data_IF_719305580784
#
_entry.id   IF_719305580784
#
_cell.length_a   1.000
_cell.length_b   1.000
_cell.length_c   1.000
_cell.angle_alpha   90.00
_cell.angle_beta   90.00
_cell.angle_gamma   90.00
#
_symmetry.space_group_name_H-M   'P 1'
#
loop_
_entity.id
_entity.type
_entity.pdbx_description
1 polymer ?
#
# COMPACT_ATOMS: atom_id res chain seq x y z
N UNK A 1 -1.96 20.91 12.39
CA UNK A 1 -0.92 19.77 12.55
C UNK A 1 -0.53 19.86 10.77
N UNK A 2 0.77 19.63 10.48
CA UNK A 2 1.35 19.11 9.35
C UNK A 2 1.55 17.86 9.68
N UNK A 3 0.57 17.08 8.85
CA UNK A 3 0.38 15.53 9.27
C UNK A 3 1.96 15.02 7.97
N UNK A 4 1.98 15.28 7.01
CA UNK A 4 2.52 14.98 6.04
C UNK A 4 4.18 14.30 6.52
N UNK A 5 4.68 14.83 7.15
CA UNK A 5 6.01 15.04 8.08
C UNK A 5 6.15 14.09 9.01
N UNK A 6 5.17 13.63 9.90
CA UNK A 6 5.01 12.46 10.93
C UNK A 6 4.49 11.34 10.53
N UNK A 7 3.86 11.02 9.67
CA UNK A 7 3.47 9.81 9.56
C UNK A 7 4.19 9.17 8.40
N UNK A 8 4.11 7.55 9.27
CA UNK A 8 5.10 6.50 9.08
C UNK A 8 4.65 5.31 7.98
N UNK A 9 4.52 5.03 6.62
CA UNK A 9 4.13 4.97 5.50
C UNK A 9 5.02 3.92 5.15
N UNK A 10 6.72 3.90 5.11
CA UNK A 10 7.27 2.59 4.54
C UNK A 10 7.14 1.46 5.34
N UNK A 11 6.49 0.61 4.01
CA UNK A 11 7.00 -0.70 4.15
C UNK A 11 8.25 -1.71 3.66
N UNK A 12 9.32 -0.39 3.01
CA UNK A 12 10.33 -1.32 2.99
C UNK A 12 11.34 -1.78 3.85
N UNK A 13 10.99 -2.25 5.51
CA UNK A 13 11.30 -2.95 6.04
C UNK A 13 11.47 -4.39 6.20
N UNK A 14 9.93 -4.98 5.60
CA UNK A 14 9.85 -6.41 5.51
C UNK A 14 10.45 -6.38 4.02
N UNK A 15 11.17 -7.59 4.60
CA UNK A 15 11.81 -8.49 3.73
C UNK A 15 11.00 -9.05 2.41
N UNK A 16 10.12 -9.55 2.89
CA UNK A 16 8.53 -9.74 2.06
C UNK A 16 8.33 -8.52 0.89
N UNK A 17 8.30 -7.69 1.23
CA UNK A 17 7.71 -6.23 0.77
C UNK A 17 8.95 -5.94 -0.34
N UNK A 18 10.13 -5.70 -0.05
CA UNK A 18 11.40 -5.60 -0.40
C UNK A 18 11.51 -6.53 -1.76
N UNK A 19 11.11 -7.57 -1.74
CA UNK A 19 11.29 -8.58 -2.59
C UNK A 19 9.88 -8.68 -3.89
N UNK A 20 9.28 -8.02 -3.60
CA UNK A 20 7.93 -7.40 -4.21
C UNK A 20 8.28 -6.44 -5.38
N UNK A 21 8.72 -5.43 -4.33
CA UNK A 21 9.34 -4.05 -4.62
C UNK A 21 10.24 -4.42 -5.87
N UNK A 22 11.38 -4.99 -5.82
CA UNK A 22 12.26 -5.24 -6.90
C UNK A 22 11.68 -6.40 -7.60
N UNK A 23 11.02 -7.06 -7.89
CA UNK A 23 9.96 -7.69 -8.77
C UNK A 23 9.11 -7.01 -9.70
N UNK A 24 8.81 -5.97 -9.09
CA UNK A 24 7.67 -4.89 -9.62
C UNK A 24 8.97 -3.89 -10.85
N UNK A 25 10.00 -3.78 -9.82
CA UNK A 25 11.18 -2.80 -10.84
C UNK A 25 11.60 -4.00 -12.11
N UNK A 26 11.95 -5.01 -11.91
CA UNK A 26 12.60 -5.66 -12.92
C UNK A 26 11.50 -5.98 -13.86
N UNK A 27 9.95 -6.02 -13.47
CA UNK A 27 9.24 -5.90 -14.65
C UNK A 27 9.05 -4.48 -15.32
N UNK A 28 8.91 -3.48 -14.80
CA UNK A 28 8.92 -2.34 -15.32
C UNK A 28 10.25 -1.81 -15.98
N UNK A 29 11.39 -2.05 -16.13
CA UNK A 29 12.67 -2.34 -16.63
C UNK A 29 12.44 -3.21 -17.89
N UNK A 30 11.79 -3.85 -17.65
CA UNK A 30 12.07 -5.30 -19.35
C UNK A 30 11.00 -4.67 -19.97
N UNK A 31 9.85 -4.12 -19.33
CA UNK A 31 8.39 -3.31 -20.18
C UNK A 31 9.00 -2.19 -20.88
N UNK A 32 10.05 -0.99 -20.35
CA UNK A 32 10.17 0.19 -20.92
C UNK A 32 11.45 0.18 -20.50
N UNK A 33 12.34 0.93 -22.15
CA UNK A 33 13.52 1.07 -22.16
C UNK A 33 13.34 2.63 -21.07
N UNK A 34 14.20 2.25 -20.16
CA UNK A 34 14.01 3.32 -19.38
C UNK A 34 16.11 4.06 -19.16
N UNK A 35 16.92 3.41 -19.80
CA UNK A 35 17.44 4.38 -19.86
C UNK A 35 18.18 5.25 -20.21
N UNK A 36 18.40 6.36 -19.27
CA UNK A 36 18.82 8.03 -19.48
C UNK A 36 17.46 8.06 -19.53
N UNK A 37 16.48 7.78 -19.13
CA UNK A 37 14.73 8.60 -19.66
C UNK A 37 14.70 9.03 -18.21
N UNK A 38 13.55 9.88 -18.18
CA UNK A 38 13.50 10.77 -17.19
C UNK A 38 12.15 9.68 -16.83
N UNK A 39 11.67 9.35 -15.54
CA UNK A 39 10.72 9.20 -14.52
C UNK A 39 10.39 9.44 -13.87
N UNK A 40 9.13 10.10 -13.16
CA UNK A 40 8.61 10.50 -12.22
C UNK A 40 7.53 10.18 -11.16
N UNK A 41 7.71 9.45 -10.04
CA UNK A 41 6.76 8.55 -9.62
C UNK A 41 5.99 10.03 -8.10
N UNK A 42 4.91 10.17 -8.33
CA UNK A 42 4.02 11.31 -7.97
C UNK A 42 3.18 10.22 -6.37
N UNK A 43 3.72 10.73 -5.22
CA UNK A 43 3.28 9.82 -3.80
C UNK A 43 4.57 8.91 -3.34
N UNK A 44 5.93 9.47 -3.80
CA UNK A 44 7.29 8.50 -3.60
C UNK A 44 7.26 8.36 -2.32
N UNK A 45 6.28 8.89 -1.63
CA UNK A 45 6.58 8.63 0.38
C UNK A 45 8.40 9.24 0.47
N UNK A 46 9.23 8.07 1.35
CA UNK A 46 10.07 7.83 1.46
C UNK A 46 11.17 7.91 0.05
N UNK A 47 10.59 7.63 -1.09
CA UNK A 47 11.76 7.54 -2.25
C UNK A 47 12.75 6.22 -2.57
N UNK A 48 12.03 4.91 -1.66
CA UNK A 48 12.63 3.72 -1.35
C UNK A 48 12.47 3.12 -2.99
N UNK A 49 11.09 3.14 -3.33
CA UNK A 49 10.89 2.53 -4.96
C UNK A 49 11.60 2.99 -5.88
N UNK A 50 12.00 4.81 -6.29
CA UNK A 50 12.58 5.01 -7.36
C UNK A 50 14.03 4.90 -6.95
N UNK A 51 14.51 4.70 -5.80
CA UNK A 51 16.00 4.42 -5.43
C UNK A 51 16.42 2.89 -5.71
N UNK A 52 15.50 1.90 -5.82
CA UNK A 52 15.36 0.71 -5.93
C UNK A 52 15.35 0.61 -7.84
N UNK A 53 14.27 1.17 -8.21
CA UNK A 53 14.63 1.83 -9.93
C UNK A 53 16.01 2.40 -10.07
N UNK A 54 16.37 3.25 -9.71
CA UNK A 54 17.62 3.89 -10.19
C UNK A 54 19.22 2.68 -10.34
N UNK A 55 18.78 2.38 -8.84
CA UNK A 55 20.21 0.99 -8.76
C UNK A 55 19.57 -0.14 -9.97
N UNK A 56 18.61 -0.48 -10.87
CA UNK A 56 18.19 -1.29 -11.61
C UNK A 56 18.22 -0.82 -13.38
N UNK A 57 18.52 0.45 -13.23
CA UNK A 57 18.50 0.83 -14.73
C UNK A 57 19.22 2.29 -14.16
N UNK A 58 19.78 3.29 -15.02
CA UNK A 58 20.49 4.01 -15.00
C UNK A 58 19.53 5.54 -15.42
N UNK A 59 18.28 5.51 -14.83
CA UNK A 59 17.79 6.86 -15.08
C UNK A 59 17.62 8.08 -14.76
N UNK A 60 17.14 9.27 -14.58
CA UNK A 60 16.48 10.36 -14.09
C UNK A 60 15.02 10.30 -13.95
N UNK A 61 15.53 9.77 -12.24
CA UNK A 61 14.44 9.82 -11.47
C UNK A 61 13.81 11.16 -10.71
N UNK A 62 12.75 11.73 -10.50
CA UNK A 62 12.07 12.70 -9.77
C UNK A 62 11.00 11.99 -8.83
N UNK A 63 11.06 12.18 -7.56
CA UNK A 63 10.03 11.80 -6.66
C UNK A 63 9.81 12.72 -5.98
N UNK A 64 7.87 13.32 -6.04
CA UNK A 64 7.30 14.39 -5.61
C UNK A 64 6.55 13.66 -4.32
N UNK A 65 6.42 14.12 -3.32
CA UNK A 65 5.69 13.84 -1.90
C UNK A 65 5.93 14.78 -1.01
N UNK A 66 5.29 15.02 -0.50
CA UNK A 66 5.09 16.05 0.95
C UNK A 66 5.66 15.44 2.04
N UNK A 67 5.59 14.04 2.28
CA UNK A 67 6.06 13.39 3.66
C UNK A 67 7.06 12.80 3.01
N UNK A 68 8.25 13.32 1.82
CA UNK A 68 9.89 12.70 1.99
C UNK A 68 10.58 13.16 3.07
N UNK A 69 11.37 12.72 3.36
CA UNK A 69 12.34 12.66 4.35
C UNK A 69 13.94 12.76 4.09
N UNK A 70 14.54 13.38 3.36
CA UNK A 70 16.04 13.49 2.91
C UNK A 70 16.75 12.71 3.81
N UNK A 71 17.05 12.84 4.88
CA UNK A 71 17.80 12.37 5.76
C UNK A 71 17.73 10.37 5.94
N UNK A 72 16.12 9.79 5.24
CA UNK A 72 16.05 8.44 5.41
C UNK A 72 16.70 7.75 3.89
N UNK A 73 16.68 8.44 3.02
CA UNK A 73 17.07 7.84 1.67
C UNK A 73 18.64 7.91 1.34
N UNK A 74 19.10 6.92 1.23
CA UNK A 74 20.96 6.71 0.81
C UNK A 74 20.49 6.83 -0.28
N UNK A 75 21.17 7.99 -1.22
CA UNK A 75 21.16 7.95 -3.25
C UNK A 75 22.10 7.37 -3.22
N UNK A 76 21.94 6.42 -4.01
CA UNK A 76 23.45 5.95 -4.91
C UNK A 76 24.31 6.79 -5.32
N UNK A 77 25.66 6.66 -5.43
CA UNK A 77 26.63 7.63 -5.72
C UNK A 77 26.21 7.58 -7.39
N UNK A 78 26.13 8.92 -8.06
CA UNK A 78 25.71 8.14 -9.58
C UNK A 78 24.48 8.14 -10.07
N UNK A 79 23.84 8.09 -9.35
CA UNK A 79 22.28 7.88 -9.02
C UNK A 79 21.79 9.61 -9.38
N UNK A 80 20.86 9.69 -10.93
CA UNK A 80 19.93 10.92 -11.09
C UNK A 80 18.70 10.61 -10.55
N UNK A 81 18.60 11.09 -8.87
CA UNK A 81 17.25 10.60 -8.15
C UNK A 81 17.27 12.02 -7.30
N UNK A 82 16.18 13.27 -7.79
CA UNK A 82 15.95 13.94 -7.34
C UNK A 82 14.48 14.38 -6.23
N UNK A 83 14.15 15.08 -5.53
CA UNK A 83 13.07 14.81 -4.96
C UNK A 83 12.16 16.77 -4.17
N UNK A 84 10.77 16.20 -4.69
CA UNK A 84 10.27 17.84 -4.57
C UNK A 84 9.52 17.48 -3.33
N UNK A 85 9.75 18.10 -1.87
CA UNK A 85 8.41 17.93 -1.01
C UNK A 85 7.33 18.89 -0.91
N UNK A 86 6.59 18.35 -1.98
CA UNK A 86 5.31 18.91 -2.04
C UNK A 86 4.37 18.05 -2.70
N UNK A 87 2.67 18.83 -2.05
CA UNK A 87 1.53 17.85 -2.88
C UNK A 87 2.01 18.06 -4.62
N UNK A 88 1.38 17.28 -5.13
CA UNK A 88 1.39 17.11 -6.97
C UNK A 88 0.57 18.13 -7.24
N UNK A 89 1.34 18.93 -8.33
CA UNK A 89 1.27 20.02 -8.94
C UNK A 89 1.48 19.90 -10.49
N UNK A 90 0.83 19.49 -11.28
CA UNK A 90 1.22 19.36 -12.46
C UNK A 90 2.51 20.36 -13.32
N UNK A 91 2.25 21.81 -12.32
CA UNK A 91 2.58 22.67 -13.26
C UNK A 91 4.63 22.93 -12.97
N UNK A 92 4.60 22.47 -11.72
CA UNK A 92 5.64 22.39 -11.21
C UNK A 92 6.81 21.28 -11.45
N UNK A 93 6.12 20.73 -12.14
CA UNK A 93 6.90 19.80 -12.70
C UNK A 93 7.54 19.59 -14.09
N UNK A 94 9.00 20.03 -13.91
CA UNK A 94 9.34 20.99 -14.95
C UNK A 94 10.38 19.90 -16.41
N UNK A 95 10.01 18.38 -15.82
CA UNK A 95 10.85 17.20 -16.79
C UNK A 95 9.77 17.10 -17.22
N UNK A 96 10.59 16.87 -18.09
CA UNK A 96 9.50 15.27 -19.48
C UNK A 96 9.42 14.20 -19.16
N UNK A 97 8.22 13.77 -18.43
CA UNK A 97 8.26 12.26 -18.21
C UNK A 97 8.26 11.66 -19.03
N UNK A 98 9.15 10.12 -19.07
CA UNK A 98 8.93 9.09 -20.01
C UNK A 98 8.35 7.79 -19.25
N UNK A 99 7.93 7.88 -18.30
CA UNK A 99 7.08 7.06 -17.52
C UNK A 99 6.51 7.47 -16.15
N UNK A 100 5.58 7.59 -15.53
CA UNK A 100 4.86 8.20 -14.65
C UNK A 100 4.40 6.93 -13.51
N UNK A 101 5.16 7.17 -12.51
CA UNK A 101 4.54 6.27 -11.44
C UNK A 101 3.50 6.28 -10.15
N UNK A 102 2.33 5.68 -9.50
CA UNK A 102 2.30 6.32 -8.47
C UNK A 102 1.51 4.91 -7.99
N UNK A 103 2.07 4.90 -6.43
CA UNK A 103 1.94 3.38 -5.55
C UNK A 103 0.84 3.91 -4.42
N UNK A 104 0.23 3.21 -4.12
CA UNK A 104 -0.57 3.37 -2.55
C UNK A 104 -0.60 5.05 -2.65
N UNK A 105 -1.10 5.99 -3.20
CA UNK A 105 -1.57 7.54 -3.46
C UNK A 105 -2.94 7.32 -3.83
N UNK A 106 -3.10 7.16 -4.80
CA UNK A 106 -5.04 7.53 -5.53
C UNK A 106 -5.70 7.56 -4.91
N UNK A 107 -5.65 6.05 -4.26
CA UNK A 107 -6.87 5.94 -2.76
C UNK A 107 -6.80 7.05 -1.62
N UNK A 108 -5.59 7.75 -1.29
CA UNK A 108 -5.73 8.92 -0.92
C UNK A 108 -6.17 10.14 -1.13
N UNK A 109 -6.21 9.66 -2.70
CA UNK A 109 -6.74 11.50 -3.25
C UNK A 109 -8.41 11.57 -3.11
N UNK A 110 -8.86 12.67 -2.72
CA UNK A 110 -10.03 12.93 -2.85
C UNK A 110 -11.08 13.02 -4.06
N UNK A 111 -10.48 14.43 -4.88
CA UNK A 111 -10.90 14.95 -6.08
C UNK A 111 -9.53 13.55 -7.04
N UNK A 112 -10.58 12.12 -7.30
CA UNK A 112 -9.65 11.72 -8.41
C UNK A 112 -9.96 11.64 -9.52
N UNK A 113 -11.01 12.54 -10.12
CA UNK A 113 -10.78 12.90 -11.13
C UNK A 113 -10.08 14.07 -11.63
N UNK A 114 -9.73 14.58 -10.58
CA UNK A 114 -8.72 15.89 -11.35
C UNK A 114 -7.88 15.60 -11.14
N UNK A 115 -7.03 14.93 -10.35
CA UNK A 115 -5.86 14.34 -9.92
C UNK A 115 -5.50 13.32 -11.49
N UNK A 116 -6.17 12.60 -12.47
CA UNK A 116 -6.16 12.00 -13.06
C UNK A 116 -5.52 12.40 -14.59
N UNK A 117 -6.89 14.10 -14.51
CA UNK A 117 -6.64 15.00 -15.62
C UNK A 117 -5.30 15.63 -15.52
N UNK A 118 -4.87 15.74 -13.77
CA UNK A 118 -3.47 16.35 -13.70
C UNK A 118 -1.92 15.23 -14.42
N UNK A 119 -2.43 14.12 -14.01
CA UNK A 119 -1.55 13.29 -14.84
C UNK A 119 -1.66 12.86 -16.40
N UNK A 120 -2.27 13.56 -16.44
CA UNK A 120 -2.93 13.36 -18.44
C UNK A 120 -1.86 14.70 -18.81
N UNK A 121 -1.85 15.59 -18.34
CA UNK A 121 -1.77 16.88 -18.92
C UNK A 121 -0.49 16.94 -18.85
N UNK A 122 0.16 16.28 -17.72
CA UNK A 122 1.57 16.28 -17.16
C UNK A 122 2.44 15.53 -18.75
N UNK A 123 1.74 14.44 -19.23
CA UNK A 123 1.70 13.82 -20.46
C UNK A 123 2.14 14.33 -21.80
N UNK A 124 1.74 16.00 -21.70
CA UNK A 124 1.98 16.50 -22.43
C UNK A 124 1.18 16.11 -24.23
N UNK A 125 0.24 15.26 -23.66
CA UNK A 125 0.10 14.61 -24.97
C UNK A 125 0.90 13.76 -25.85
N UNK A 126 2.07 13.46 -25.59
CA UNK A 126 2.91 12.07 -25.45
C UNK A 126 2.47 11.25 -25.73
N UNK A 127 2.07 9.92 -26.89
CA UNK A 127 1.31 9.19 -26.88
C UNK A 127 2.11 7.75 -26.13
N UNK A 128 3.45 8.13 -26.53
CA UNK A 128 4.52 7.06 -25.59
C UNK A 128 5.02 7.56 -24.63
N UNK A 129 3.97 8.13 -23.57
CA UNK A 129 4.45 8.50 -21.87
C UNK A 129 3.71 7.08 -21.41
N UNK A 130 4.74 6.18 -20.87
CA UNK A 130 4.22 5.13 -19.69
C UNK A 130 4.11 5.36 -18.74
N UNK A 131 2.60 5.13 -18.02
CA UNK A 131 1.81 5.29 -17.19
C UNK A 131 1.40 3.93 -15.86
N UNK A 132 2.15 3.93 -15.07
CA UNK A 132 2.42 2.41 -14.03
C UNK A 132 1.56 3.21 -12.57
N UNK A 133 1.03 2.03 -11.84
CA UNK A 133 -0.06 2.22 -10.89
C UNK A 133 -0.27 0.98 -10.32
N UNK A 134 0.06 0.98 -9.20
CA UNK A 134 -0.21 0.52 -7.77
C UNK A 134 -1.47 1.15 -6.83
N UNK A 135 -2.46 0.01 -6.60
CA UNK A 135 -3.97 0.58 -5.65
C UNK A 135 -4.05 -0.15 -4.84
N UNK A 136 -4.03 -0.43 -3.44
CA UNK A 136 -4.67 -1.77 -2.92
C UNK A 136 -6.99 -1.82 -3.74
N UNK A 137 -6.54 -3.30 -3.97
CA UNK A 137 -8.02 -3.58 -4.21
C UNK A 137 -9.43 -4.11 -3.54
N UNK A 138 -10.54 -3.31 -3.51
CA UNK A 138 -11.47 -3.33 -2.64
C UNK A 138 -12.28 -4.52 -3.09
N UNK A 139 -12.33 -5.00 -3.80
CA UNK A 139 -12.78 -6.46 -4.57
C UNK A 139 -12.44 -7.79 -3.44
N UNK A 140 -11.07 -7.43 -2.96
CA UNK A 140 -11.03 -8.49 -1.86
C UNK A 140 -11.38 -8.24 -0.60
N UNK A 141 -11.96 -6.93 -0.01
CA UNK A 141 -12.39 -6.33 0.93
C UNK A 141 -13.23 -6.59 1.02
N UNK A 142 -14.17 -6.58 0.56
CA UNK A 142 -15.68 -6.61 -0.27
C UNK A 142 -16.06 -8.37 0.00
N UNK A 143 -15.23 -9.65 -0.62
CA UNK A 143 -15.44 -10.10 -0.43
C UNK A 143 -15.17 -10.91 1.15
N UNK A 144 -14.29 -10.55 1.79
CA UNK A 144 -13.86 -11.21 3.13
C UNK A 144 -14.22 -10.35 3.94
N UNK A 145 -15.30 -9.55 4.08
CA UNK A 145 -15.47 -8.81 5.09
C UNK A 145 -14.52 -7.96 5.91
N UNK A 146 -13.07 -7.65 5.31
CA UNK A 146 -12.13 -6.92 5.68
C UNK A 146 -12.30 -5.77 6.50
N UNK A 147 -13.15 -5.06 7.19
CA UNK A 147 -13.44 -3.97 7.53
C UNK A 147 -12.35 -3.09 8.42
N UNK A 148 -11.18 -4.31 8.70
CA UNK A 148 -9.80 -3.23 9.26
C UNK A 148 -9.09 -2.61 7.87
N UNK A 149 -9.77 -2.83 6.46
CA UNK A 149 -8.77 -2.20 5.46
C UNK A 149 -9.74 -0.53 5.34
N UNK A 150 -10.54 -0.63 5.72
CA UNK A 150 -11.36 1.12 5.68
C UNK A 150 -11.33 1.70 7.01
N UNK A 151 -10.29 2.96 6.30
CA UNK A 151 -10.33 3.49 7.40
C UNK A 151 -9.82 5.00 6.62
N UNK A 152 -9.54 6.07 7.71
CA UNK A 152 -9.88 7.51 7.02
C UNK A 152 -8.64 8.10 5.93
N UNK A 153 -7.87 7.56 6.32
CA UNK A 153 -6.75 7.88 4.71
C UNK A 153 -7.52 7.62 3.48
N UNK A 154 -8.24 6.21 3.35
CA UNK A 154 -8.53 5.83 1.79
C UNK A 154 -9.59 6.79 1.62
N UNK A 155 -9.88 7.76 0.96
CA UNK A 155 -10.42 8.32 0.31
C UNK A 155 -11.77 7.86 -0.88
N UNK A 156 -10.70 6.77 -1.79
CA UNK A 156 -11.11 5.93 -2.50
C UNK A 156 -10.98 4.41 -2.86
N UNK A 157 -12.34 3.68 -3.19
CA UNK A 157 -11.59 2.27 -2.59
C UNK A 157 -11.79 1.62 -4.73
N UNK A 158 -11.00 1.18 -4.66
CA UNK A 158 -10.72 0.29 -6.41
C UNK A 158 -10.75 -0.87 -6.60
N UNK A 159 -11.86 -1.28 -8.07
CA UNK A 159 -11.36 -2.93 -7.99
C UNK A 159 -10.76 -2.75 -9.31
N UNK A 160 -10.42 -3.39 -9.65
CA UNK A 160 -9.32 -3.83 -11.36
C UNK A 160 -10.51 -3.14 -12.28
N UNK A 161 -11.81 -3.13 -12.84
CA UNK A 161 -12.94 -2.43 -13.30
C UNK A 161 -13.01 -0.94 -12.84
N UNK A 162 -13.52 -0.66 -12.22
CA UNK A 162 -12.93 0.82 -11.56
C UNK A 162 -11.96 1.41 -11.81
N UNK A 163 -11.07 0.96 -11.64
CA UNK A 163 -9.41 1.54 -11.81
C UNK A 163 -9.40 1.35 -13.14
N UNK A 164 -9.41 0.61 -14.03
CA UNK A 164 -9.31 0.65 -15.51
C UNK A 164 -10.61 1.66 -16.33
N UNK A 165 -11.44 1.93 -15.86
CA UNK A 165 -12.80 2.48 -16.15
C UNK A 165 -12.27 3.93 -16.55
N UNK A 166 -11.55 4.21 -14.75
CA UNK A 166 -11.22 5.82 -14.48
C UNK A 166 -10.00 5.96 -15.16
N UNK A 167 -9.41 5.13 -15.59
CA UNK A 167 -8.11 5.65 -16.48
C UNK A 167 -8.40 6.09 -18.12
N UNK A 168 -9.41 4.56 -18.71
CA UNK A 168 -10.11 5.40 -19.99
C UNK A 168 -10.84 6.66 -20.07
N UNK A 169 -11.63 6.79 -19.21
CA UNK A 169 -12.50 7.81 -18.95
C UNK A 169 -11.42 9.26 -18.58
N UNK A 170 -10.36 9.25 -18.12
CA UNK A 170 -9.34 10.37 -18.52
C UNK A 170 -8.18 10.06 -19.12
N UNK A 171 -9.00 9.73 -20.42
CA UNK A 171 -8.16 9.96 -21.58
C UNK A 171 -6.65 9.21 -21.38
N UNK A 172 -6.76 7.61 -21.13
CA UNK A 172 -6.08 6.77 -21.05
C UNK A 172 -6.13 5.52 -21.51
N UNK A 173 -5.08 4.80 -22.84
CA UNK A 173 -5.53 3.79 -22.85
C UNK A 173 -5.09 2.17 -21.79
N UNK A 174 -5.74 1.19 -21.36
CA UNK A 174 -5.42 0.37 -20.32
C UNK A 174 -4.62 -0.97 -21.11
N UNK A 175 -3.31 -0.97 -21.19
CA UNK A 175 -2.45 -2.05 -21.56
C UNK A 175 -2.27 -3.41 -20.89
N UNK A 176 -2.12 -3.20 -19.54
CA UNK A 176 -2.28 -4.26 -18.76
C UNK A 176 -2.70 -4.01 -17.25
N UNK A 177 -3.90 -4.83 -16.54
CA UNK A 177 -3.87 -4.92 -15.80
C UNK A 177 -4.10 -6.32 -15.13
N UNK A 178 -3.94 -6.25 -13.54
CA UNK A 178 -3.58 -7.45 -12.89
C UNK A 178 -4.09 -7.00 -11.46
N UNK A 179 -4.12 -8.35 -11.12
CA UNK A 179 -3.82 -8.28 -9.14
C UNK A 179 -2.54 -8.96 -8.72
N UNK A 180 -1.98 -8.68 -7.58
CA UNK A 180 -0.79 -8.66 -7.25
C UNK A 180 -0.30 -8.86 -6.08
N UNK A 181 0.48 -9.19 -5.43
CA UNK A 181 1.00 -9.26 -3.68
C UNK A 181 -0.18 -10.20 -2.85
N UNK A 182 -0.43 -10.93 -3.23
CA UNK A 182 -1.47 -12.15 -2.40
C UNK A 182 -2.96 -11.66 -2.85
N UNK A 183 -2.95 -10.95 -4.26
CA UNK A 183 -4.60 -10.50 -4.84
C UNK A 183 -5.23 -9.09 -3.98
N UNK A 184 -3.99 -8.23 -3.65
CA UNK A 184 -4.81 -7.19 -2.69
C UNK A 184 -4.00 -6.13 -3.45
N UNK A 185 -3.16 -6.16 -4.31
CA UNK A 185 -2.62 -4.76 -5.07
C UNK A 185 -3.49 -5.09 -6.86
N UNK A 186 -4.10 -3.83 -7.20
CA UNK A 186 -4.26 -3.65 -8.56
C UNK A 186 -2.91 -3.00 -9.08
N UNK A 187 -2.34 -3.97 -10.24
CA UNK A 187 -1.36 -2.87 -10.70
C UNK A 187 -1.75 -2.85 -12.05
N UNK A 188 -1.43 -1.95 -12.91
CA UNK A 188 -1.46 -1.24 -13.94
C UNK A 188 -0.88 -0.54 -15.01
N UNK A 189 -0.93 -0.84 -16.24
CA UNK A 189 0.09 -0.33 -17.01
C UNK A 189 -1.29 0.47 -18.07
N UNK A 190 -0.58 1.37 -18.73
CA UNK A 190 -1.46 2.63 -19.51
C UNK A 190 -0.69 3.48 -20.32
N UNK A 191 -1.15 3.92 -21.62
CA UNK A 191 -0.41 5.65 -21.64
C UNK A 191 -1.67 6.30 -22.53
N UNK A 192 -1.44 7.47 -22.74
CA UNK A 192 -2.22 8.74 -23.23
C UNK A 192 -2.72 8.11 -24.29
N UNK A 193 -4.17 7.61 -24.70
CA UNK A 193 -5.05 7.31 -25.83
C UNK A 193 -4.84 8.15 -27.15
N UNK A 194 -4.71 7.51 -28.11
CA UNK A 194 -4.00 7.84 -29.12
C UNK A 194 -5.14 7.63 -30.36
N UNK A 195 -6.55 7.70 -30.13
CA UNK A 195 -7.87 7.49 -30.54
C UNK A 195 -8.99 6.28 -30.10
N UNK A 196 -8.63 5.29 -31.27
CA UNK A 196 -9.82 3.89 -30.83
C UNK A 196 -9.00 3.92 -28.96
N UNK A 197 -10.42 3.16 -28.44
CA UNK A 197 -10.02 2.89 -26.62
C UNK A 197 -9.47 1.50 -26.97
N UNK A 198 -8.87 0.91 -26.37
CA UNK A 198 -8.41 -0.52 -26.10
C UNK A 198 -9.57 -1.18 -25.75
N UNK A 199 -10.02 -2.33 -25.83
CA UNK A 199 -11.19 -3.74 -25.29
C UNK A 199 -10.69 -3.61 -23.67
N UNK A 200 -11.70 -3.32 -23.16
CA UNK A 200 -11.39 -4.21 -21.70
C UNK A 200 -10.35 -5.17 -21.67
N UNK A 201 -10.08 -5.69 -20.20
CA UNK A 201 -9.30 -6.38 -19.89
C UNK A 201 -9.66 -7.19 -19.03
N UNK A 202 -9.49 -8.63 -18.89
CA UNK A 202 -9.74 -9.99 -18.73
C UNK A 202 -10.12 -9.78 -17.16
N UNK A 203 -8.89 -9.04 -16.32
CA UNK A 203 -9.39 -8.68 -15.00
C UNK A 203 -10.52 -7.80 -14.32
N UNK A 204 -11.15 -7.40 -15.58
CA UNK A 204 -12.10 -6.30 -15.11
C UNK A 204 -13.83 -7.12 -14.52
N UNK A 205 -13.59 -6.69 -13.81
CA UNK A 205 -14.80 -7.53 -12.85
C UNK A 205 -15.97 -7.13 -13.57
N UNK A 206 -17.22 -7.64 -13.82
CA UNK A 206 -18.48 -7.01 -14.41
C UNK A 206 -19.12 -6.11 -12.78
N UNK A 207 -20.21 -5.27 -13.20
CA UNK A 207 -20.70 -4.72 -12.30
C UNK A 207 -21.52 -5.34 -11.63
N UNK A 208 -22.51 -6.12 -11.74
CA UNK A 208 -23.40 -7.36 -11.24
C UNK A 208 -22.79 -8.01 -10.37
N UNK A 209 -21.46 -8.41 -10.36
CA UNK A 209 -20.68 -9.22 -9.45
C UNK A 209 -20.33 -8.23 -8.40
N UNK A 210 -19.74 -7.04 -8.58
CA UNK A 210 -19.52 -6.10 -7.68
C UNK A 210 -20.70 -5.34 -7.01
N UNK A 211 -21.42 -5.30 -8.00
CA UNK A 211 -23.27 -5.10 -6.64
C UNK A 211 -23.50 -5.78 -5.62
N UNK A 212 -23.26 -7.69 -6.17
CA UNK A 212 -23.41 -8.31 -5.12
C UNK A 212 -22.68 -8.24 -4.10
N UNK A 213 -21.38 -8.12 -4.30
CA UNK A 213 -19.97 -7.95 -3.36
C UNK A 213 -20.78 -6.74 -2.20
N UNK A 214 -20.46 -5.69 -3.04
CA UNK A 214 -21.32 -4.07 -2.29
C UNK A 214 -22.51 -4.44 -1.20
N UNK A 215 -23.70 -5.25 -2.08
CA UNK A 215 -24.59 -5.96 -0.91
C UNK A 215 -24.70 -6.69 0.02
N UNK A 216 -23.45 -7.50 -0.04
CA UNK A 216 -23.56 -8.51 0.84
C UNK A 216 -22.35 -8.27 1.84
N UNK A 217 -22.07 -6.94 1.72
CA UNK A 217 -20.20 -6.92 2.23
C UNK A 217 -21.04 -5.73 4.08
N UNK A 218 -22.38 -5.25 4.45
CA UNK A 218 -22.23 -5.10 5.87
C UNK A 218 -23.01 -6.57 6.77
N UNK A 219 -23.60 -7.47 6.07
CA UNK A 219 -23.57 -8.71 6.81
C UNK A 219 -21.97 -9.29 6.64
N UNK A 220 -21.18 -9.55 6.25
CA UNK A 220 -19.76 -10.05 6.21
C UNK A 220 -19.20 -8.99 7.38
N UNK A 221 -19.27 -7.71 7.28
CA UNK A 221 -18.34 -7.38 8.07
C UNK A 221 -18.91 -7.20 9.60
N UNK A 222 -20.35 -7.36 9.50
CA UNK A 222 -20.94 -7.68 11.05
C UNK A 222 -20.26 -9.58 11.51
N UNK A 223 -20.46 -10.07 10.23
CA UNK A 223 -20.12 -11.87 10.74
C UNK A 223 -18.36 -11.64 11.14
N UNK A 224 -17.45 -10.88 10.88
CA UNK A 224 -16.52 -10.92 11.22
C UNK A 224 -16.00 -10.27 12.42
N UNK A 225 -16.80 -8.67 12.18
CA UNK A 225 -16.52 -7.97 13.30
C UNK A 225 -16.53 -8.93 15.09
N UNK A 226 -17.96 -10.11 14.60
CA UNK A 226 -18.12 -10.50 15.92
C UNK A 226 -17.54 -11.70 15.97
N UNK A 227 -16.81 -12.32 15.24
CA UNK A 227 -16.15 -13.19 15.21
C UNK A 227 -14.77 -12.75 15.87
N UNK A 228 -14.26 -11.47 15.10
CA UNK A 228 -12.92 -11.09 15.59
C UNK A 228 -12.68 -11.06 17.32
N UNK A 229 -14.09 -10.21 17.57
CA UNK A 229 -14.18 -9.90 18.74
C UNK A 229 -14.37 -10.95 19.67
N UNK A 230 -15.01 -11.86 19.60
CA UNK A 230 -15.27 -12.98 20.64
C UNK A 230 -13.65 -13.81 20.40
N UNK A 231 -12.98 -13.95 19.26
CA UNK A 231 -11.67 -14.78 19.66
C UNK A 231 -10.94 -14.26 20.03
N UNK A 232 -10.45 -12.92 20.34
CA UNK A 232 -9.81 -12.23 21.19
C UNK A 232 -10.13 -12.04 22.38
N UNK A 233 -11.06 -11.38 22.68
CA UNK A 233 -12.35 -11.78 24.10
C UNK A 233 -12.11 -12.89 24.99
N UNK A 234 -12.57 -14.06 23.87
CA UNK A 234 -12.06 -15.54 24.72
C UNK A 234 -10.64 -16.07 25.32
N UNK A 235 -9.86 -15.70 24.22
CA UNK A 235 -8.28 -15.49 24.53
C UNK A 235 -7.83 -14.60 25.85
N UNK A 236 -8.37 -13.52 25.99
CA UNK A 236 -7.85 -13.00 27.06
C UNK A 236 -8.61 -13.73 28.53
N UNK A 237 -9.75 -13.80 28.56
CA UNK A 237 -10.73 -14.62 28.90
C UNK A 237 -9.89 -15.90 30.20
N UNK A 238 -9.34 -16.37 29.13
CA UNK A 238 -8.22 -17.67 29.44
C UNK A 238 -7.01 -17.24 29.98
N UNK A 239 -6.57 -16.00 30.15
CA UNK A 239 -5.08 -15.64 30.59
C UNK A 239 -4.44 -15.59 29.45
N UNK A 240 -4.60 -15.61 28.11
CA UNK A 240 -3.74 -15.61 27.16
C UNK A 240 -3.18 -14.42 26.82
N UNK A 241 -2.14 -14.37 26.88
CA UNK A 241 -1.45 -12.72 26.10
C UNK A 241 -1.69 -12.71 24.22
N UNK A 242 -2.05 -12.02 23.94
CA UNK A 242 -2.88 -11.56 22.36
C UNK A 242 -1.71 -10.47 22.34
N UNK A 243 -0.65 -10.45 20.61
CA UNK A 243 -0.29 -9.71 20.54
C UNK A 243 -0.67 -9.82 19.25
N UNK A 244 -0.36 -8.35 18.25
CA UNK A 244 -0.64 -7.80 16.79
C UNK A 244 0.79 -7.72 16.49
N UNK A 245 0.64 -7.99 15.17
CA UNK A 245 1.54 -7.80 14.38
C UNK A 245 1.39 -6.94 13.13
N UNK A 246 2.11 -5.56 13.13
CA UNK A 246 1.78 -4.82 12.17
C UNK A 246 1.29 -3.36 12.65
N UNK A 247 2.00 -2.65 13.44
CA UNK A 247 0.99 -1.81 13.85
C UNK A 247 0.93 -0.07 13.01
N UNK A 248 0.09 -0.71 11.65
CA UNK A 248 -0.39 0.43 10.60
C UNK A 248 -1.52 0.83 10.58
N UNK A 249 -2.11 1.47 10.23
CA UNK A 249 -3.54 2.07 9.85
C UNK A 249 -4.59 1.00 9.53
N UNK A 250 -4.36 -0.54 9.13
CA UNK A 250 -5.21 -1.61 9.24
C UNK A 250 -5.39 -2.05 10.91
N UNK A 251 -4.51 -2.15 11.58
CA UNK A 251 -3.91 -2.35 12.93
C UNK A 251 -4.87 -1.71 13.52
N UNK A 252 -4.84 0.07 13.78
CA UNK A 252 -5.29 1.20 14.06
C UNK A 252 -7.03 0.92 13.79
N UNK A 253 -7.45 0.32 12.78
CA UNK A 253 -9.11 0.50 11.87
C UNK A 253 -9.23 -1.03 12.77
N UNK A 254 -8.95 -2.30 13.25
CA UNK A 254 -8.92 -3.39 13.80
C UNK A 254 -9.31 -3.16 14.96
N UNK A 255 -8.42 -2.64 15.71
CA UNK A 255 -8.85 -2.62 16.84
C UNK A 255 -9.99 -1.66 17.69
N UNK A 256 -9.78 -0.33 16.58
CA UNK A 256 -10.50 0.85 17.14
C UNK A 256 -12.10 0.38 16.94
N UNK A 257 -12.55 -1.00 15.66
CA UNK A 257 -13.85 -0.84 15.54
C UNK A 257 -14.53 -1.95 16.49
N UNK A 258 -13.55 -2.49 16.69
CA UNK A 258 -13.74 -4.10 17.62
C UNK A 258 -13.62 -3.71 19.69
N UNK A 259 -13.40 -2.17 19.41
CA UNK A 259 -13.19 -1.73 20.96
C UNK A 259 -12.33 -2.33 21.66
N UNK A 260 -11.31 -3.04 20.88
CA UNK A 260 -10.17 -3.24 21.74
C UNK A 260 -8.76 -2.86 22.50
N UNK A 261 -8.68 -2.93 23.40
CA UNK A 261 -7.65 -2.14 23.69
C UNK A 261 -6.71 -3.49 25.10
N UNK A 262 -7.15 -3.15 26.30
CA UNK A 262 -7.09 -3.46 27.23
C UNK A 262 -6.70 -5.46 27.40
N UNK A 263 -7.59 -5.77 26.21
CA UNK A 263 -7.12 -7.30 25.82
C UNK A 263 -6.15 -8.00 25.09
N UNK A 264 -5.00 -6.47 24.43
CA UNK A 264 -3.87 -6.89 23.66
C UNK A 264 -2.59 -6.17 24.81
N UNK A 265 -2.23 -7.69 24.27
CA UNK A 265 -0.64 -7.63 25.14
C UNK A 265 0.17 -6.55 24.85
N UNK A 266 0.55 -6.84 23.12
CA UNK A 266 1.39 -5.46 22.29
C UNK A 266 0.74 -5.54 20.99
N UNK A 267 1.38 -4.76 20.71
CA UNK A 267 1.27 -3.98 19.23
C UNK A 267 2.83 -3.94 18.85
N UNK A 268 2.95 -5.21 17.91
CA UNK A 268 4.48 -5.29 17.35
C UNK A 268 4.75 -4.71 15.78
N UNK A 269 5.64 -3.79 15.60
CA UNK A 269 6.22 -3.23 14.52
C UNK A 269 7.26 -3.44 14.04
N UNK A 270 8.18 -3.93 13.06
CA UNK A 270 9.22 -4.06 12.41
C UNK A 270 10.20 -2.77 11.75
N UNK A 271 9.00 -2.03 11.75
CA UNK A 271 9.67 -0.69 11.29
C UNK A 271 10.37 0.14 12.31
N UNK A 272 11.49 0.77 12.54
CA UNK A 272 11.92 1.09 13.99
C UNK A 272 11.43 2.44 13.76
N UNK A 273 10.80 3.49 13.01
CA UNK A 273 10.25 4.69 13.20
C UNK A 273 9.11 4.74 13.92
N UNK A 274 8.21 3.78 13.89
CA UNK A 274 6.77 3.29 14.45
C UNK A 274 7.16 3.06 16.19
N UNK A 275 8.25 2.32 16.42
CA UNK A 275 8.29 1.90 17.79
C UNK A 275 8.95 2.96 18.76
N UNK A 276 8.45 2.42 19.51
CA UNK A 276 8.10 3.77 20.82
C UNK A 276 7.29 4.41 20.96
N UNK A 277 6.30 4.46 19.90
CA UNK A 277 5.30 5.42 19.97
C UNK A 277 4.19 4.55 20.23
N UNK A 278 2.74 5.72 20.33
CA UNK A 278 1.65 4.65 20.13
C UNK A 278 0.44 4.73 19.14
N UNK A 279 -0.01 3.68 19.03
CA UNK A 279 -1.23 3.19 18.31
C UNK A 279 -2.60 4.82 18.64
N UNK A 280 -3.07 5.22 17.39
CA UNK A 280 -4.12 6.76 17.57
C UNK A 280 -5.00 5.72 18.17
N UNK A 281 -6.11 6.39 18.95
CA UNK A 281 -7.19 5.40 19.48
C UNK A 281 -7.44 5.20 20.28
N UNK A 282 -6.55 4.05 20.51
CA UNK A 282 -6.10 3.03 21.21
C UNK A 282 -4.95 3.06 22.65
N UNK A 283 -4.08 4.22 21.70
CA UNK A 283 -2.66 4.52 23.08
C UNK A 283 -1.99 3.61 23.39
N UNK A 284 -1.84 1.96 22.54
CA UNK A 284 -1.13 0.92 23.04
C UNK A 284 0.30 1.39 22.62
N UNK A 285 1.46 1.13 23.44
CA UNK A 285 2.58 0.88 22.28
C UNK A 285 2.52 0.25 21.40
N UNK A 286 3.74 0.83 20.67
CA UNK A 286 4.01 -0.31 19.45
C UNK A 286 6.01 -0.38 19.79
N UNK A 287 5.66 -1.84 19.64
CA UNK A 287 7.50 -2.47 20.25
C UNK A 287 8.05 -3.25 19.18
N UNK A 288 9.25 -3.32 19.07
CA UNK A 288 10.40 -3.83 17.80
C UNK A 288 9.76 -5.54 17.82
N UNK A 289 10.22 -6.70 17.53
CA UNK A 289 9.59 -8.18 17.61
C UNK A 289 10.59 -8.52 19.09
N UNK A 290 11.87 -8.43 18.90
CA UNK A 290 12.74 -8.54 20.43
C UNK A 290 11.69 -8.21 21.87
N UNK A 291 10.83 -7.59 21.93
CA UNK A 291 9.98 -6.75 23.20
C UNK A 291 9.01 -8.23 23.31
N UNK A 292 9.39 -9.62 22.24
CA UNK A 292 8.16 -10.49 22.39
C UNK A 292 9.36 -11.87 23.67
N UNK A 293 10.00 -11.46 23.53
CA UNK A 293 11.34 -12.09 23.92
C UNK A 293 10.66 -12.62 25.97
N UNK A 294 10.25 -11.03 26.56
CA UNK A 294 10.70 -10.65 27.99
C UNK A 294 9.30 -11.35 28.14
N UNK A 295 8.08 -10.98 27.32
CA UNK A 295 6.99 -11.41 27.56
C UNK A 295 5.94 -12.35 26.40
N UNK A 296 6.36 -13.82 26.29
CA UNK A 296 5.82 -14.45 25.24
C UNK A 296 4.68 -14.16 24.89
N UNK A 297 4.29 -14.05 23.65
CA UNK A 297 2.79 -14.32 23.38
C UNK A 297 2.36 -15.37 23.51
N UNK A 298 1.01 -16.22 23.62
CA UNK A 298 0.64 -17.20 23.32
C UNK A 298 -0.16 -17.04 21.77
N UNK A 299 -0.47 -16.07 21.36
CA UNK A 299 -1.26 -15.61 20.30
C UNK A 299 -0.44 -14.67 19.70
N UNK A 300 -0.32 -14.66 18.57
CA UNK A 300 0.39 -13.18 17.22
C UNK A 300 -0.93 -13.45 16.29
N UNK A 301 -1.71 -11.87 16.33
CA UNK A 301 -2.60 -11.58 15.06
C UNK A 301 -1.75 -11.01 13.94
N UNK A 302 -2.02 -11.56 12.68
CA UNK A 302 -0.67 -10.64 11.71
C UNK A 302 -1.62 -9.67 11.28
N UNK A 303 -1.51 -8.40 10.75
CA UNK A 303 -2.47 -8.02 10.24
C UNK A 303 -2.68 -8.22 8.28
N UNK A 304 -1.51 -8.82 8.03
CA UNK A 304 -1.90 -9.20 6.48
C UNK A 304 -1.30 -10.35 6.23
N UNK A 305 -1.63 -11.31 5.58
CA UNK A 305 -1.34 -13.14 5.65
C UNK A 305 -0.11 -12.95 4.80
N UNK A 306 0.32 -12.02 3.67
CA UNK A 306 1.33 -12.07 2.76
C UNK A 306 2.51 -12.22 4.13
N UNK A 307 2.43 -11.83 4.88
CA UNK A 307 3.65 -12.12 6.26
C UNK A 307 3.63 -12.86 6.58
N UNK A 308 2.64 -13.76 6.94
CA UNK A 308 2.79 -14.88 7.58
C UNK A 308 4.21 -15.65 7.67
N UNK A 309 4.59 -16.09 6.77
CA UNK A 309 5.87 -17.01 6.77
C UNK A 309 6.88 -16.01 7.01
N UNK A 310 7.17 -14.69 7.05
CA UNK A 310 8.31 -13.71 7.67
C UNK A 310 7.89 -13.61 8.50
N UNK A 311 7.17 -13.33 9.68
CA UNK A 311 6.85 -12.80 10.80
C UNK A 311 6.74 -14.56 11.70
N UNK A 312 6.80 -15.42 10.81
CA UNK A 312 6.83 -16.98 11.34
C UNK A 312 8.20 -17.47 11.79
N UNK A 313 8.96 -16.70 10.44
CA UNK A 313 10.50 -16.76 10.75
C UNK A 313 10.96 -16.40 11.57
N UNK A 314 10.57 -14.66 12.01
CA UNK A 314 11.35 -13.57 12.88
C UNK A 314 10.80 -14.21 14.39
N UNK A 315 9.57 -15.11 14.31
CA UNK A 315 8.85 -15.62 15.76
C UNK A 315 9.68 -16.60 16.32
N UNK A 316 10.16 -17.74 15.05
CA UNK A 316 11.10 -19.03 15.56
C UNK A 316 12.24 -18.18 15.58
N UNK A 317 13.00 -17.02 15.00
CA UNK A 317 14.21 -16.97 15.18
C UNK A 317 14.70 -16.50 16.66
N UNK A 318 13.71 -15.86 17.42
CA UNK A 318 13.50 -15.53 18.73
C UNK A 318 13.03 -16.36 19.88
N UNK A 319 12.97 -17.63 19.06
CA UNK A 319 12.90 -18.79 20.29
C UNK A 319 11.37 -18.48 20.74
N UNK A 320 10.45 -17.98 19.91
CA UNK A 320 8.94 -18.39 20.08
C UNK A 320 8.26 -18.83 19.14
N UNK A 321 7.27 -19.57 19.86
CA UNK A 321 5.98 -20.14 18.81
C UNK A 321 4.72 -20.19 19.32
N UNK A 322 4.25 -19.05 19.33
CA UNK A 322 2.43 -18.70 19.24
C UNK A 322 2.07 -19.31 18.35
N UNK A 323 0.70 -19.52 19.05
CA UNK A 323 -0.71 -19.26 17.83
C UNK A 323 -0.45 -17.87 17.04
N UNK A 324 0.03 -18.49 15.16
CA UNK A 324 -0.35 -17.58 14.32
C UNK A 324 -1.43 -18.19 13.56
N UNK A 325 -1.85 -16.56 13.53
CA UNK A 325 -3.55 -16.42 13.06
C UNK A 325 -3.19 -15.02 11.92
N UNK A 326 -4.13 -15.21 10.75
CA UNK A 326 -4.13 -13.77 9.97
C UNK A 326 -5.14 -13.73 9.86
N UNK A 327 -6.15 -11.83 9.89
CA UNK A 327 -6.87 -11.33 9.51
C UNK A 327 -6.77 -11.33 8.12
#
# INVERSE_FOLDING_TARGET
MDYSSTTEESQHFSGTFNAFAKKLVAEIVETWPLRGRQVVEVGCGKGDFLRELCLAVPCDALGIDPGFITDRLDVPEGASLTFQREYFDPTHVEVAANLVICRHTLEHIGDVRRFMEDIHDMTGGRPNVAIFFETPDVGRVLDEGAFWDIYFEHCSYFTPGSHARLFRSAGFDVTALRLDYGDQYIIQNAHPTTGSPLPPCEAEESLDHLRALAAAFPAKVAERMAYWRDFVQARHAMGKRVAVWGGGSKCVSFLTSLDLGPEISRVIDINPFKQGRFLPGTGLPVSGPEALQADPPDTVIVMNPVYLDEIGADLARLGLSPELVAV
#
